data_IF_426088623248
#
_entry.id   IF_426088623248
#
_cell.length_a   1.000
_cell.length_b   1.000
_cell.length_c   1.000
_cell.angle_alpha   90.00
_cell.angle_beta   90.00
_cell.angle_gamma   90.00
#
_symmetry.space_group_name_H-M   'P 1'
#
loop_
_entity.id
_entity.type
_entity.pdbx_description
1 polymer ?
#
# COMPACT_ATOMS: atom_id res chain seq x y z
N UNK A 1 25.64 23.22 8.55
CA UNK A 1 26.41 22.47 10.19
C UNK A 1 25.33 22.06 10.78
N UNK A 2 25.03 21.08 11.67
CA UNK A 2 23.83 21.35 12.74
C UNK A 2 24.56 21.60 13.75
N UNK A 3 24.01 23.33 13.90
CA UNK A 3 24.61 23.78 15.66
C UNK A 3 23.60 22.97 16.60
N UNK A 4 24.28 22.77 17.47
CA UNK A 4 23.42 22.24 18.88
C UNK A 4 23.45 23.91 19.70
N UNK A 5 22.26 24.34 19.50
CA UNK A 5 22.06 25.61 20.52
C UNK A 5 21.42 24.41 21.59
N UNK A 6 22.50 24.95 22.72
CA UNK A 6 22.21 24.47 23.86
C UNK A 6 20.47 24.86 24.28
N UNK A 7 19.84 23.73 24.48
CA UNK A 7 18.37 24.03 25.16
C UNK A 7 18.69 23.29 25.99
N UNK A 8 18.90 23.81 27.45
CA UNK A 8 19.25 23.74 28.63
C UNK A 8 17.73 22.73 29.59
N UNK A 9 17.64 23.66 30.36
CA UNK A 9 16.11 23.42 31.01
C UNK A 9 15.11 24.31 31.13
N UNK A 10 15.12 24.65 29.30
CA UNK A 10 14.55 25.67 29.15
C UNK A 10 13.47 24.81 27.80
N UNK A 11 13.20 23.40 28.16
CA UNK A 11 12.14 22.89 27.36
C UNK A 11 11.20 22.54 28.57
N UNK A 12 9.87 23.08 28.35
CA UNK A 12 9.01 22.47 29.15
C UNK A 12 8.03 22.07 28.83
N UNK A 13 7.42 20.58 29.21
CA UNK A 13 6.41 20.15 28.81
C UNK A 13 5.06 20.69 29.03
N UNK A 14 4.51 21.32 28.58
CA UNK A 14 3.46 21.97 28.82
C UNK A 14 2.16 21.74 29.00
N UNK A 15 1.32 20.49 27.93
CA UNK A 15 0.15 19.66 28.14
C UNK A 15 0.42 18.25 27.53
N UNK A 16 -0.23 17.68 28.09
CA UNK A 16 -0.34 16.02 27.64
C UNK A 16 -1.72 15.75 27.57
N UNK A 17 -2.45 14.97 26.26
CA UNK A 17 -3.77 15.53 26.27
C UNK A 17 -3.57 13.92 25.36
N UNK A 18 -3.49 12.46 25.66
CA UNK A 18 -3.69 11.02 25.93
C UNK A 18 -2.49 10.84 24.36
N UNK A 19 -2.39 11.09 23.50
CA UNK A 19 -1.27 10.61 22.73
C UNK A 19 -0.29 11.80 21.73
N UNK A 20 -1.03 13.11 21.98
CA UNK A 20 -0.44 14.61 21.79
C UNK A 20 0.34 14.90 23.04
N UNK A 21 1.78 15.54 23.02
CA UNK A 21 2.20 15.89 24.05
C UNK A 21 2.48 17.28 22.94
N UNK A 22 3.04 18.60 24.02
CA UNK A 22 3.04 19.89 23.55
C UNK A 22 4.23 20.39 24.21
N UNK A 23 5.13 20.58 23.50
CA UNK A 23 6.48 21.29 24.33
C UNK A 23 6.55 22.68 23.49
N UNK A 24 6.90 23.56 25.20
CA UNK A 24 6.92 25.06 24.77
C UNK A 24 8.82 25.10 24.81
N UNK A 25 9.56 25.64 24.12
CA UNK A 25 11.16 25.96 23.87
C UNK A 25 11.11 27.26 23.88
N UNK A 26 12.25 27.89 24.87
CA UNK A 26 12.17 28.99 25.13
C UNK A 26 13.85 28.75 24.83
N UNK A 27 14.22 30.04 23.48
CA UNK A 27 15.56 30.21 23.46
C UNK A 27 16.15 32.19 23.99
N UNK A 28 17.02 31.62 24.79
CA UNK A 28 17.67 33.06 25.29
C UNK A 28 18.45 33.78 23.93
N UNK A 29 18.76 35.03 24.68
CA UNK A 29 19.25 35.94 23.60
C UNK A 29 20.97 35.83 22.80
N UNK A 30 21.31 35.18 23.69
CA UNK A 30 22.80 34.70 23.01
C UNK A 30 22.65 33.22 21.91
N UNK A 31 21.98 32.00 22.07
CA UNK A 31 21.18 31.22 21.15
C UNK A 31 20.78 31.52 20.27
N UNK A 32 19.65 33.00 20.60
CA UNK A 32 19.19 33.51 19.47
C UNK A 32 20.39 34.00 18.47
N UNK A 33 21.04 34.56 18.59
CA UNK A 33 21.93 35.24 17.94
C UNK A 33 22.52 34.78 17.21
N UNK A 34 23.21 33.49 17.48
CA UNK A 34 23.92 32.29 17.02
C UNK A 34 23.08 31.56 15.92
N UNK A 35 21.81 31.59 15.89
CA UNK A 35 20.62 30.72 15.20
C UNK A 35 20.47 32.16 14.03
N UNK A 36 20.53 33.06 14.51
CA UNK A 36 20.10 34.49 14.13
C UNK A 36 21.28 34.70 12.86
N UNK A 37 22.87 34.52 13.28
CA UNK A 37 23.67 34.53 12.02
C UNK A 37 23.84 33.52 11.13
N UNK A 38 23.76 32.57 11.65
CA UNK A 38 23.34 31.58 10.83
C UNK A 38 22.47 31.39 9.78
N UNK A 39 21.64 31.92 9.98
CA UNK A 39 19.75 31.83 9.05
C UNK A 39 20.29 33.05 8.24
N UNK A 40 20.93 34.20 8.63
CA UNK A 40 21.47 35.22 7.52
C UNK A 40 22.58 34.54 6.09
N UNK A 41 23.87 33.72 7.02
CA UNK A 41 24.48 33.05 6.48
C UNK A 41 23.26 32.12 5.01
N UNK A 42 22.73 31.17 5.71
CA UNK A 42 22.39 30.26 4.79
C UNK A 42 21.26 31.14 4.05
N UNK A 43 20.30 32.06 4.29
CA UNK A 43 19.49 33.22 3.34
C UNK A 43 20.89 33.89 2.43
N UNK A 44 21.73 34.04 2.64
CA UNK A 44 23.05 34.88 1.84
C UNK A 44 23.08 34.07 0.38
N UNK A 45 22.95 32.53 0.77
CA UNK A 45 23.36 31.43 -0.13
C UNK A 45 21.85 31.56 -1.65
N UNK A 46 20.60 31.64 -0.90
CA UNK A 46 19.30 31.38 -1.78
C UNK A 46 18.93 32.99 -2.07
N UNK A 47 19.49 34.03 -1.86
CA UNK A 47 18.22 35.75 -1.84
C UNK A 47 19.28 36.08 -2.65
N UNK A 48 19.03 36.42 -3.87
CA UNK A 48 19.21 37.10 -5.07
C UNK A 48 18.51 38.56 -4.61
N UNK A 49 19.78 39.54 -4.61
CA UNK A 49 19.10 41.05 -4.67
C UNK A 49 19.82 41.91 -5.83
N UNK A 50 19.05 42.50 -6.69
CA UNK A 50 19.74 43.49 -7.78
C UNK A 50 20.79 44.20 -7.09
N UNK A 51 21.45 44.14 -8.15
CA UNK A 51 22.94 44.99 -8.08
C UNK A 51 23.83 43.61 -7.25
N UNK A 52 23.73 42.93 -6.79
CA UNK A 52 24.18 41.81 -6.00
C UNK A 52 24.34 40.26 -6.34
N UNK A 53 25.72 39.66 -6.50
CA UNK A 53 25.79 38.38 -6.69
C UNK A 53 25.25 37.24 -5.72
N UNK A 54 24.37 36.35 -6.24
CA UNK A 54 23.47 35.56 -5.33
C UNK A 54 25.05 35.14 -4.32
N UNK A 55 25.18 35.08 -2.73
CA UNK A 55 25.80 34.18 -1.81
C UNK A 55 27.34 35.57 -1.68
N UNK A 56 26.85 36.66 -2.30
CA UNK A 56 27.81 38.35 -1.83
C UNK A 56 27.18 39.56 -1.46
N UNK A 57 25.62 38.78 -1.16
CA UNK A 57 25.02 40.21 -0.54
C UNK A 57 25.28 40.33 0.80
N UNK A 58 25.39 41.73 1.74
CA UNK A 58 25.78 41.78 3.37
C UNK A 58 24.91 41.22 3.74
N UNK A 59 24.82 40.68 4.98
CA UNK A 59 23.94 40.66 6.16
C UNK A 59 23.40 40.91 6.28
N UNK A 60 23.72 42.92 6.90
CA UNK A 60 23.25 43.49 6.92
C UNK A 60 21.75 44.03 6.61
N UNK A 61 21.65 44.27 4.98
CA UNK A 61 20.64 44.36 3.99
C UNK A 61 19.66 43.52 3.83
N UNK A 62 20.36 42.00 4.05
CA UNK A 62 18.94 41.00 4.25
C UNK A 62 18.44 41.09 5.34
N UNK A 63 19.05 41.00 6.34
CA UNK A 63 18.31 41.50 7.59
C UNK A 63 16.95 42.52 7.92
N UNK A 64 17.61 44.00 7.01
CA UNK A 64 16.58 44.71 6.93
C UNK A 64 15.58 44.21 5.91
N UNK A 65 15.89 43.87 4.27
CA UNK A 65 15.19 43.44 3.53
C UNK A 65 13.61 42.32 3.56
N UNK A 66 14.56 41.43 4.25
CA UNK A 66 13.70 40.23 4.21
C UNK A 66 13.55 39.96 6.42
N UNK A 67 13.06 40.62 6.61
CA UNK A 67 12.65 40.30 8.02
C UNK A 67 11.68 38.95 8.24
N UNK A 68 10.94 38.78 7.57
CA UNK A 68 10.23 37.82 7.54
C UNK A 68 10.82 36.32 7.15
N UNK A 69 11.39 36.47 6.02
CA UNK A 69 12.34 34.94 5.77
C UNK A 69 13.25 34.37 7.13
N UNK A 70 13.85 35.91 7.26
CA UNK A 70 14.99 35.68 8.72
C UNK A 70 14.40 34.41 9.95
N UNK A 71 13.47 35.76 10.09
CA UNK A 71 12.45 34.76 11.56
C UNK A 71 11.73 33.44 11.12
N UNK A 72 11.57 33.55 9.68
CA UNK A 72 11.37 31.92 9.30
C UNK A 72 12.78 30.72 9.49
N UNK A 73 13.43 31.18 8.88
CA UNK A 73 14.89 30.34 8.66
C UNK A 73 15.38 29.97 10.49
N UNK A 74 15.20 31.20 10.94
CA UNK A 74 15.54 31.59 12.65
C UNK A 74 14.21 30.41 13.04
N UNK A 75 13.63 30.50 13.30
CA UNK A 75 12.43 29.06 13.87
C UNK A 75 12.86 27.95 12.93
N UNK A 76 13.33 27.61 11.64
CA UNK A 76 13.66 26.60 11.29
C UNK A 76 14.95 25.97 11.98
N UNK A 77 15.89 26.72 12.23
CA UNK A 77 17.06 26.48 12.69
C UNK A 77 17.26 25.78 14.32
N UNK A 78 16.20 26.67 14.77
CA UNK A 78 15.60 26.64 15.98
C UNK A 78 15.08 25.24 16.43
N UNK A 79 13.90 24.65 15.82
CA UNK A 79 13.26 23.67 15.59
C UNK A 79 14.26 22.37 15.29
N UNK A 80 14.84 22.47 14.73
CA UNK A 80 15.59 21.32 14.04
C UNK A 80 16.73 20.79 14.96
N UNK A 81 16.95 22.31 15.45
CA UNK A 81 18.01 22.02 16.99
C UNK A 81 17.18 21.04 18.07
N UNK A 82 16.13 21.81 18.19
CA UNK A 82 15.49 21.45 20.01
C UNK A 82 14.76 19.64 19.55
N UNK A 83 14.52 19.78 17.90
CA UNK A 83 13.73 18.44 18.02
C UNK A 83 14.14 17.30 18.82
N UNK A 84 15.51 16.77 17.88
CA UNK A 84 16.57 15.65 18.49
C UNK A 84 16.84 15.24 20.11
N UNK A 85 17.05 17.05 20.86
CA UNK A 85 16.78 17.03 22.71
C UNK A 85 15.63 17.03 22.99
N UNK A 86 14.28 16.99 22.33
CA UNK A 86 13.47 16.67 22.95
C UNK A 86 12.95 15.20 22.61
N UNK A 87 13.35 14.89 21.52
CA UNK A 87 13.12 12.76 21.63
C UNK A 87 14.07 12.38 22.57
N UNK A 88 15.16 12.88 22.49
CA UNK A 88 16.06 12.01 23.52
C UNK A 88 15.37 12.07 24.79
N UNK A 89 15.59 13.42 25.53
CA UNK A 89 15.09 13.20 26.72
C UNK A 89 13.10 12.79 27.17
N UNK A 90 12.61 12.36 26.38
CA UNK A 90 11.35 12.33 26.69
C UNK A 90 11.08 11.06 25.95
N UNK A 91 12.15 10.10 25.35
CA UNK A 91 11.76 8.78 24.57
C UNK A 91 10.50 8.92 23.86
N UNK A 92 10.06 9.87 23.29
CA UNK A 92 8.68 9.60 22.34
C UNK A 92 9.38 9.25 20.96
N UNK A 93 8.53 8.38 20.25
CA UNK A 93 8.27 8.68 18.81
C UNK A 93 7.32 8.82 18.15
N UNK A 94 7.69 9.91 17.66
CA UNK A 94 6.32 10.27 17.02
C UNK A 94 5.98 10.02 15.84
N UNK A 95 5.05 9.98 15.70
CA UNK A 95 4.49 8.73 14.26
C UNK A 95 4.15 9.98 13.45
N UNK A 96 4.12 11.08 13.48
CA UNK A 96 3.82 12.46 12.44
C UNK A 96 4.69 12.86 12.67
N UNK A 97 5.34 13.96 11.46
CA UNK A 97 6.42 14.92 11.63
C UNK A 97 5.54 16.22 13.13
N UNK A 98 6.87 16.29 13.44
CA UNK A 98 5.74 17.67 14.62
C UNK A 98 5.62 18.44 14.09
N UNK A 99 4.20 19.39 14.59
CA UNK A 99 3.57 20.79 14.32
C UNK A 99 4.56 21.84 15.44
N UNK A 100 4.69 22.84 14.95
CA UNK A 100 5.03 24.04 15.56
C UNK A 100 3.72 24.96 15.62
N UNK A 101 3.68 25.01 16.41
CA UNK A 101 2.45 25.95 17.46
C UNK A 101 2.61 27.80 18.34
N UNK A 102 1.77 28.52 18.26
CA UNK A 102 2.09 29.46 19.17
C UNK A 102 3.90 30.18 19.26
N UNK A 103 4.01 30.72 18.16
CA UNK A 103 5.43 31.48 17.77
C UNK A 103 5.35 32.79 18.37
N UNK A 104 6.49 32.73 19.37
CA UNK A 104 6.73 34.24 19.55
C UNK A 104 8.10 34.72 19.44
N UNK A 105 7.84 35.91 18.59
CA UNK A 105 9.49 35.58 18.13
C UNK A 105 9.77 37.57 18.38
N UNK A 106 10.75 37.60 19.53
CA UNK A 106 11.28 39.09 19.95
C UNK A 106 12.80 39.21 19.61
N UNK A 107 12.69 40.13 18.37
CA UNK A 107 14.53 40.45 17.58
C UNK A 107 15.32 40.88 18.84
N UNK A 108 16.34 39.43 18.72
CA UNK A 108 17.63 40.25 19.89
C UNK A 108 17.11 39.82 21.10
N UNK A 109 15.88 39.60 21.65
CA UNK A 109 15.44 39.44 22.98
C UNK A 109 15.33 37.83 23.67
N UNK A 110 14.19 37.28 22.58
CA UNK A 110 13.78 35.89 23.07
C UNK A 110 13.18 35.26 21.72
N UNK A 111 13.12 34.13 21.78
CA UNK A 111 11.81 33.42 21.00
C UNK A 111 11.83 32.18 21.47
N UNK A 112 10.21 32.08 21.59
CA UNK A 112 9.30 31.47 22.03
C UNK A 112 8.48 30.56 20.48
N UNK A 113 8.30 29.28 20.64
CA UNK A 113 7.82 28.53 20.31
C UNK A 113 7.31 26.83 20.86
N UNK A 114 5.86 26.43 20.60
CA UNK A 114 5.64 25.23 21.28
C UNK A 114 6.01 23.81 19.61
N UNK A 115 6.74 22.77 20.49
CA UNK A 115 6.45 21.86 19.34
C UNK A 115 5.17 20.83 19.68
N UNK A 116 4.26 20.39 19.05
CA UNK A 116 3.36 19.23 19.06
C UNK A 116 4.26 18.42 18.28
N UNK A 117 4.28 17.12 19.54
CA UNK A 117 4.29 15.63 19.26
C UNK A 117 2.98 14.99 19.14
N UNK A 118 2.99 13.89 18.21
CA UNK A 118 1.75 12.74 18.32
C UNK A 118 2.45 11.76 18.61
N UNK A 119 2.54 10.59 19.15
CA UNK A 119 2.91 9.50 19.90
C UNK A 119 2.19 8.23 19.49
N UNK A 120 2.83 7.25 19.43
CA UNK A 120 1.71 5.67 19.31
C UNK A 120 1.69 5.81 20.68
N UNK A 121 0.19 5.27 21.16
CA UNK A 121 -0.71 4.69 22.55
C UNK A 121 0.32 3.83 22.41
N UNK A 122 0.64 3.52 24.22
CA UNK A 122 1.57 2.41 24.49
C UNK A 122 0.34 1.32 24.65
N UNK A 123 0.16 0.50 23.80
CA UNK A 123 -0.93 -0.63 24.03
C UNK A 123 -0.06 -1.76 25.03
N UNK A 124 -0.52 -1.90 26.10
CA UNK A 124 -0.29 -3.45 26.93
C UNK A 124 -1.85 -4.43 26.73
N UNK A 125 -0.64 -5.37 25.82
CA UNK A 125 -2.08 -6.04 25.28
C UNK A 125 -2.24 -7.56 26.63
N UNK A 126 -3.80 -7.11 26.65
CA UNK A 126 -4.12 -7.95 28.07
C UNK A 126 -5.26 -8.67 27.31
N UNK A 127 -5.19 -10.25 27.50
CA UNK A 127 -6.36 -11.03 27.73
C UNK A 127 -5.89 -11.98 26.51
N UNK A 128 -4.66 -12.10 25.92
CA UNK A 128 -4.40 -12.77 24.63
C UNK A 128 -3.93 -14.37 24.56
N UNK A 129 -3.89 -14.34 26.02
CA UNK A 129 -3.33 -16.53 26.43
C UNK A 129 -5.15 -16.93 26.97
N UNK A 130 -6.39 -16.10 26.82
CA UNK A 130 -7.56 -16.80 26.38
C UNK A 130 -7.76 -16.91 25.47
N UNK A 131 -7.51 -16.51 24.05
CA UNK A 131 -7.41 -17.12 22.78
C UNK A 131 -7.10 -18.31 22.73
N UNK A 132 -8.57 -19.07 22.54
CA UNK A 132 -8.05 -20.46 22.22
C UNK A 132 -7.91 -20.34 20.93
N UNK A 133 -6.64 -21.11 19.90
CA UNK A 133 -6.18 -21.57 18.60
C UNK A 133 -6.43 -22.79 17.94
N UNK A 134 -7.23 -22.83 17.49
CA UNK A 134 -7.29 -24.44 17.02
C UNK A 134 -6.00 -24.83 16.02
N UNK A 135 -5.00 -25.12 16.02
CA UNK A 135 -4.16 -25.69 15.17
C UNK A 135 -5.00 -26.73 14.09
N UNK A 136 -5.47 -27.03 12.56
CA UNK A 136 -5.95 -27.93 11.95
C UNK A 136 -4.11 -28.39 11.50
N UNK A 137 -3.90 -29.22 11.55
CA UNK A 137 -2.95 -30.44 11.14
C UNK A 137 -3.26 -30.97 10.05
N UNK A 138 -2.95 -31.12 8.96
CA UNK A 138 -3.40 -31.46 7.77
C UNK A 138 -2.12 -32.49 7.57
N UNK A 139 -2.38 -33.96 7.38
CA UNK A 139 -1.43 -34.71 7.15
C UNK A 139 -1.69 -35.42 5.65
N UNK A 140 -0.50 -35.01 4.52
CA UNK A 140 -0.94 -35.13 2.83
C UNK A 140 -0.65 -37.22 3.57
N UNK A 141 -1.34 -37.30 2.29
CA UNK A 141 -1.76 -38.91 2.43
C UNK A 141 -0.83 -39.40 1.01
N UNK A 142 -0.68 -40.43 0.60
CA UNK A 142 -0.10 -40.91 -0.74
C UNK A 142 -1.18 -40.92 -1.32
N UNK A 143 -2.09 -40.68 -1.03
CA UNK A 143 -2.97 -41.26 -2.16
C UNK A 143 -3.49 -39.33 -3.22
N UNK A 144 -3.31 -38.75 -2.16
CA UNK A 144 -3.51 -37.45 -2.47
C UNK A 144 -1.70 -36.84 -3.55
N UNK A 145 -0.67 -37.48 -2.90
CA UNK A 145 0.12 -36.89 -3.79
C UNK A 145 0.23 -37.90 -5.12
N UNK A 146 -0.33 -39.30 -5.57
CA UNK A 146 -0.43 -39.95 -6.52
C UNK A 146 -1.85 -39.08 -7.27
N UNK A 147 -2.90 -38.75 -6.53
CA UNK A 147 -3.61 -38.09 -7.38
C UNK A 147 -3.16 -36.71 -7.81
N UNK A 148 -2.31 -35.87 -7.19
CA UNK A 148 -1.79 -34.30 -8.02
C UNK A 148 -0.59 -35.44 -9.12
N UNK A 149 -0.11 -35.88 -8.58
CA UNK A 149 0.70 -36.90 -9.81
C UNK A 149 0.25 -36.83 -11.10
N UNK A 150 -1.12 -37.68 -11.52
CA UNK A 150 -1.87 -38.00 -12.23
C UNK A 150 -2.37 -36.80 -13.06
N UNK A 151 -2.64 -35.91 -12.32
CA UNK A 151 -3.43 -34.39 -13.10
C UNK A 151 -2.10 -33.72 -13.46
N UNK A 152 -0.71 -33.66 -13.44
CA UNK A 152 0.42 -33.26 -13.69
C UNK A 152 0.86 -33.61 -15.05
N UNK A 153 0.47 -35.53 -14.99
CA UNK A 153 0.65 -36.25 -16.35
C UNK A 153 0.08 -35.99 -17.38
N UNK A 154 -1.60 -35.65 -16.84
CA UNK A 154 -2.89 -35.69 -17.72
C UNK A 154 -2.26 -34.04 -18.30
N UNK A 155 -2.15 -33.18 -17.76
CA UNK A 155 -1.67 -31.69 -18.11
C UNK A 155 -0.57 -31.52 -19.32
N UNK A 156 -0.25 -32.42 -18.96
CA UNK A 156 1.32 -32.56 -20.03
C UNK A 156 1.21 -34.00 -20.84
N UNK A 157 0.21 -34.31 -21.29
CA UNK A 157 -0.22 -35.02 -22.21
C UNK A 157 -0.56 -34.44 -23.57
N UNK A 158 -0.49 -35.31 -24.29
CA UNK A 158 -0.38 -34.84 -25.79
C UNK A 158 -1.77 -35.41 -26.31
N UNK A 159 -2.25 -34.86 -27.67
CA UNK A 159 -3.79 -35.18 -28.19
C UNK A 159 -3.22 -35.95 -29.36
N UNK A 160 -3.49 -37.36 -29.69
CA UNK A 160 -3.31 -37.75 -31.02
C UNK A 160 -4.42 -37.73 -31.81
N UNK A 161 -4.67 -37.12 -33.08
CA UNK A 161 -6.02 -37.38 -33.83
C UNK A 161 -6.52 -38.86 -34.07
N UNK A 162 -8.04 -38.64 -33.78
CA UNK A 162 -8.36 -40.31 -33.43
C UNK A 162 -8.63 -40.80 -35.15
N UNK A 163 -8.68 -42.07 -35.01
CA UNK A 163 -8.89 -42.91 -36.28
C UNK A 163 -10.16 -42.27 -37.29
N UNK A 164 -9.76 -42.37 -38.49
CA UNK A 164 -10.91 -41.81 -39.55
C UNK A 164 -12.03 -43.00 -39.13
N UNK A 165 -13.71 -42.36 -39.23
CA UNK A 165 -14.90 -42.68 -38.41
C UNK A 165 -14.95 -43.38 -37.29
N UNK A 166 -14.21 -43.32 -36.41
CA UNK A 166 -13.67 -43.40 -34.71
C UNK A 166 -15.14 -42.50 -34.05
N UNK A 167 -15.61 -43.65 -33.22
CA UNK A 167 -16.82 -42.65 -32.43
C UNK A 167 -16.01 -41.70 -30.85
N UNK A 168 -16.56 -41.27 -30.94
CA UNK A 168 -16.17 -40.52 -29.48
C UNK A 168 -16.32 -41.27 -28.11
N UNK A 169 -15.22 -41.81 -27.50
CA UNK A 169 -15.36 -42.09 -26.11
C UNK A 169 -15.14 -40.83 -25.17
N UNK A 170 -15.63 -41.66 -24.02
CA UNK A 170 -14.97 -41.02 -22.86
C UNK A 170 -13.83 -40.40 -22.64
N UNK A 171 -12.84 -41.02 -23.14
CA UNK A 171 -11.57 -40.66 -22.83
C UNK A 171 -10.85 -39.75 -24.16
N UNK A 172 -11.84 -39.40 -24.74
CA UNK A 172 -11.38 -38.35 -25.98
C UNK A 172 -11.77 -37.09 -25.83
N UNK A 173 -10.89 -36.31 -26.63
CA UNK A 173 -11.47 -34.81 -26.81
C UNK A 173 -12.32 -34.62 -28.50
N UNK A 174 -13.36 -33.77 -28.31
CA UNK A 174 -13.44 -33.46 -29.12
C UNK A 174 -13.75 -31.96 -29.47
N UNK A 175 -14.03 -31.82 -30.52
CA UNK A 175 -14.00 -30.32 -31.05
C UNK A 175 -15.42 -29.97 -31.74
N UNK A 176 -16.34 -29.11 -30.49
CA UNK A 176 -17.52 -29.10 -31.27
C UNK A 176 -18.15 -27.29 -31.75
N UNK A 177 -18.88 -27.35 -32.56
CA UNK A 177 -19.30 -26.05 -32.53
C UNK A 177 -21.26 -26.51 -32.20
N UNK A 178 -21.92 -25.38 -31.23
CA UNK A 178 -23.02 -25.04 -30.70
C UNK A 178 -23.67 -24.55 -30.46
N UNK A 179 -24.82 -24.34 -30.72
CA UNK A 179 -26.01 -23.28 -30.88
C UNK A 179 -26.72 -23.58 -29.67
N UNK A 180 -27.15 -22.36 -28.17
CA UNK A 180 -27.61 -23.03 -27.33
C UNK A 180 -29.09 -21.80 -27.61
N UNK A 181 -29.97 -22.31 -27.18
CA UNK A 181 -31.63 -22.29 -27.11
C UNK A 181 -32.31 -21.75 -25.65
N UNK A 182 -33.20 -20.94 -25.33
CA UNK A 182 -33.84 -20.55 -24.23
C UNK A 182 -35.62 -20.34 -25.00
N UNK A 183 -35.92 -22.20 -24.57
CA UNK A 183 -37.65 -21.44 -24.98
C UNK A 183 -37.49 -21.61 -26.59
N UNK A 184 -36.67 -22.15 -27.17
CA UNK A 184 -36.70 -21.92 -28.56
C UNK A 184 -36.34 -20.52 -29.20
N UNK A 185 -35.53 -19.74 -27.46
CA UNK A 185 -35.23 -18.44 -28.57
C UNK A 185 -33.62 -18.42 -28.46
N UNK A 186 -32.82 -17.91 -29.45
CA UNK A 186 -31.18 -18.30 -29.06
C UNK A 186 -31.10 -17.17 -28.40
N UNK A 187 -30.00 -17.94 -27.59
CA UNK A 187 -29.24 -17.09 -26.64
C UNK A 187 -27.77 -16.34 -26.85
N UNK A 188 -28.23 -14.80 -26.58
CA UNK A 188 -27.30 -14.16 -27.04
C UNK A 188 -26.11 -14.40 -27.25
N UNK A 189 -25.17 -15.02 -26.23
CA UNK A 189 -23.48 -15.20 -26.24
C UNK A 189 -23.68 -16.72 -25.66
N UNK A 190 -25.04 -17.96 -26.31
CA UNK A 190 -25.12 -19.59 -26.45
C UNK A 190 -24.56 -19.99 -27.60
N UNK A 191 -23.83 -18.96 -29.09
CA UNK A 191 -23.19 -19.81 -30.05
C UNK A 191 -21.64 -19.88 -29.92
N UNK A 192 -20.82 -20.67 -29.70
CA UNK A 192 -19.51 -21.69 -29.45
C UNK A 192 -18.98 -21.90 -30.69
N UNK A 193 -18.02 -21.64 -31.36
CA UNK A 193 -17.33 -22.71 -32.58
C UNK A 193 -16.01 -23.01 -31.65
N UNK A 194 -15.73 -24.12 -32.63
CA UNK A 194 -14.22 -24.24 -32.09
C UNK A 194 -13.75 -24.76 -30.72
N UNK A 195 -14.47 -25.07 -29.71
CA UNK A 195 -14.73 -25.56 -28.25
C UNK A 195 -14.03 -26.98 -28.10
N UNK A 196 -13.36 -26.94 -27.47
CA UNK A 196 -12.08 -28.10 -27.44
C UNK A 196 -13.11 -28.93 -25.99
N UNK A 197 -14.13 -30.02 -25.95
CA UNK A 197 -14.55 -30.37 -24.75
C UNK A 197 -13.61 -32.15 -24.20
N UNK A 198 -13.32 -31.90 -23.20
CA UNK A 198 -12.69 -33.40 -22.72
C UNK A 198 -14.06 -34.23 -22.50
N UNK A 199 -14.59 -35.18 -23.19
CA UNK A 199 -15.51 -35.59 -22.60
C UNK A 199 -14.99 -36.70 -21.34
N UNK A 200 -14.07 -36.85 -20.76
CA UNK A 200 -13.76 -37.55 -19.60
C UNK A 200 -13.81 -36.70 -18.15
N UNK A 201 -13.86 -35.39 -17.96
CA UNK A 201 -14.43 -34.61 -17.57
C UNK A 201 -15.51 -33.63 -16.90
N UNK A 202 -16.21 -33.17 -15.54
CA UNK A 202 -17.55 -32.48 -15.71
C UNK A 202 -16.97 -31.28 -16.46
N UNK A 203 -18.02 -31.23 -17.57
CA UNK A 203 -18.32 -30.07 -18.29
C UNK A 203 -18.96 -28.96 -18.21
N UNK A 204 -18.58 -27.47 -18.56
CA UNK A 204 -19.89 -26.19 -18.26
C UNK A 204 -20.94 -26.36 -18.01
N UNK A 205 -21.51 -27.25 -19.60
CA UNK A 205 -22.62 -27.48 -19.25
C UNK A 205 -22.80 -28.93 -19.52
N UNK A 206 -23.94 -29.42 -18.20
CA UNK A 206 -24.43 -29.93 -17.95
C UNK A 206 -25.01 -31.27 -18.79
N UNK A 207 -24.32 -32.72 -19.04
CA UNK A 207 -24.90 -33.79 -20.06
C UNK A 207 -24.23 -33.17 -21.65
N UNK A 208 -23.50 -32.16 -21.78
CA UNK A 208 -22.61 -32.49 -23.00
C UNK A 208 -22.16 -33.62 -23.19
N UNK A 209 -20.75 -33.46 -22.58
CA UNK A 209 -20.25 -35.61 -22.77
C UNK A 209 -20.87 -35.95 -23.32
N UNK A 210 -21.68 -36.15 -22.47
CA UNK A 210 -22.58 -37.71 -22.61
C UNK A 210 -23.59 -37.34 -23.78
N UNK A 211 -24.30 -36.49 -24.46
CA UNK A 211 -24.58 -35.89 -25.69
C UNK A 211 -23.56 -36.78 -26.53
N UNK A 212 -22.73 -36.35 -26.59
CA UNK A 212 -21.28 -36.30 -27.90
C UNK A 212 -20.79 -37.62 -27.97
N UNK A 213 -20.78 -38.45 -27.00
CA UNK A 213 -20.07 -40.39 -26.93
C UNK A 213 -21.24 -40.81 -27.97
N UNK A 214 -20.40 -41.14 -28.70
CA UNK A 214 -20.77 -42.07 -29.64
C UNK A 214 -20.95 -41.53 -30.94
N UNK A 215 -20.88 -39.98 -30.46
CA UNK A 215 -20.49 -39.29 -32.05
C UNK A 215 -19.66 -39.68 -33.05
N UNK A 216 -19.95 -39.33 -34.31
CA UNK A 216 -18.88 -39.51 -35.77
C UNK A 216 -18.49 -38.23 -35.85
N UNK A 217 -17.63 -37.47 -36.67
CA UNK A 217 -17.15 -37.12 -37.00
C UNK A 217 -18.09 -35.73 -38.15
N UNK A 218 -18.32 -35.13 -38.00
CA UNK A 218 -19.06 -34.42 -38.66
C UNK A 218 -21.00 -34.56 -38.26
N UNK A 219 -21.06 -35.21 -37.36
CA UNK A 219 -22.66 -35.62 -36.43
C UNK A 219 -23.33 -34.39 -35.72
N UNK A 220 -24.18 -34.22 -36.31
CA UNK A 220 -25.18 -33.07 -35.68
C UNK A 220 -25.93 -33.89 -34.27
N UNK A 221 -25.99 -33.31 -32.70
CA UNK A 221 -26.76 -34.07 -32.09
C UNK A 221 -27.74 -32.81 -31.35
N UNK A 222 -29.13 -33.05 -30.77
CA UNK A 222 -29.44 -32.27 -29.98
C UNK A 222 -29.65 -33.16 -28.28
N UNK A 223 -29.55 -31.98 -27.41
CA UNK A 223 -29.94 -32.56 -25.76
C UNK A 223 -30.52 -31.75 -25.32
N UNK A 224 -30.76 -31.41 -23.80
CA UNK A 224 -31.70 -30.38 -23.00
C UNK A 224 -30.74 -30.42 -21.99
N UNK A 225 -30.12 -29.30 -21.42
CA UNK A 225 -28.91 -29.21 -20.27
C UNK A 225 -29.88 -27.98 -19.28
N UNK A 226 -29.60 -28.88 -17.96
CA UNK A 226 -29.80 -27.52 -17.28
C UNK A 226 -28.58 -26.43 -16.73
N UNK A 227 -28.90 -25.32 -16.79
CA UNK A 227 -28.12 -24.19 -16.72
C UNK A 227 -28.50 -23.61 -15.10
N UNK A 228 -28.18 -23.70 -14.15
CA UNK A 228 -28.61 -23.01 -13.11
C UNK A 228 -30.40 -23.30 -13.00
N UNK A 229 -30.93 -22.42 -12.68
CA UNK A 229 -32.59 -22.85 -12.64
C UNK A 229 -32.79 -23.20 -13.67
N UNK A 230 -32.48 -22.68 -14.50
CA UNK A 230 -33.36 -22.80 -16.57
C UNK A 230 -32.62 -23.86 -17.36
N UNK A 231 -33.63 -24.49 -18.00
CA UNK A 231 -33.60 -25.55 -19.20
C UNK A 231 -33.00 -24.92 -20.67
N UNK A 232 -31.85 -25.30 -20.77
CA UNK A 232 -31.56 -24.76 -22.41
C UNK A 232 -31.52 -26.06 -23.25
N UNK A 233 -31.74 -25.82 -24.63
CA UNK A 233 -31.63 -26.93 -25.66
C UNK A 233 -30.30 -26.63 -26.44
#
# INVERSE_FOLDING_TARGET
>A
MNITLGFGDKIKKVKQDGCVHLFGVTLDSKALSEASQEALVRLQSVVSLPGFRVGKVPLAMIKEQFPSMVKDEVLDIAAKSALPEIIKASSLNPVVAPLLKSVSYEPAKALYFEIQFECSPVLEPKGYEKIAATRKTHKITDAEVEKYINQVREYNAYLKPAGDGEAAAKDHFVVVDYDTFEGGQPVADGSVKGEIVDLSSPQTIAGLADAVIGAKKGESREFDAPFGDKKMH
#
